data_IF_113605822540
#
_entry.id   IF_113605822540
#
_cell.length_a   1.000
_cell.length_b   1.000
_cell.length_c   1.000
_cell.angle_alpha   90.00
_cell.angle_beta   90.00
_cell.angle_gamma   90.00
#
_symmetry.space_group_name_H-M   'P 1'
#
loop_
_entity.id
_entity.type
_entity.pdbx_description
1 polymer ?
#
# COMPACT_ATOMS: atom_id res chain seq x y z
N UNK A 1 9.45 33.49 -38.85
CA UNK A 1 10.62 32.64 -37.32
C UNK A 1 9.74 33.08 -36.04
N UNK A 2 9.51 33.98 -36.01
CA UNK A 2 8.51 34.75 -35.03
C UNK A 2 7.33 33.87 -34.17
N UNK A 3 6.73 33.78 -34.82
CA UNK A 3 5.47 32.99 -34.80
C UNK A 3 5.46 31.44 -34.10
N UNK A 4 6.16 30.74 -34.80
CA UNK A 4 6.89 29.35 -34.79
C UNK A 4 7.28 29.38 -33.28
N UNK A 5 8.18 30.18 -32.93
CA UNK A 5 8.83 29.99 -31.32
C UNK A 5 8.07 30.36 -30.33
N UNK A 6 6.64 31.40 -30.73
CA UNK A 6 5.52 32.02 -29.95
C UNK A 6 5.02 30.79 -29.46
N UNK A 7 4.70 30.10 -30.45
CA UNK A 7 3.24 28.93 -30.17
C UNK A 7 4.41 27.45 -29.42
N UNK A 8 5.26 27.70 -29.81
CA UNK A 8 6.47 26.38 -28.77
C UNK A 8 6.07 27.13 -27.54
N UNK A 9 6.81 27.97 -27.31
CA UNK A 9 6.78 28.65 -25.96
C UNK A 9 5.22 28.90 -25.35
N UNK A 10 4.35 28.95 -26.09
CA UNK A 10 3.17 28.80 -25.15
C UNK A 10 2.73 27.37 -24.72
N UNK A 11 3.22 26.26 -25.82
CA UNK A 11 2.78 24.88 -25.68
C UNK A 11 4.11 24.27 -24.26
N UNK A 12 4.84 24.94 -24.54
CA UNK A 12 5.97 24.43 -23.43
C UNK A 12 5.30 25.49 -22.03
N UNK A 13 4.99 26.31 -21.95
CA UNK A 13 4.56 26.42 -20.74
C UNK A 13 2.82 25.83 -20.23
N UNK A 14 2.36 25.75 -21.49
CA UNK A 14 0.62 24.94 -20.94
C UNK A 14 1.42 23.74 -20.45
N UNK A 15 2.34 22.97 -20.84
CA UNK A 15 2.91 21.56 -20.31
C UNK A 15 3.70 21.95 -19.14
N UNK A 16 3.98 22.78 -18.76
CA UNK A 16 4.90 23.05 -17.58
C UNK A 16 3.35 23.07 -16.43
N UNK A 17 2.48 24.08 -16.64
CA UNK A 17 1.45 24.42 -16.09
C UNK A 17 0.74 22.83 -15.76
N UNK A 18 0.59 21.74 -16.82
CA UNK A 18 -0.18 20.69 -16.17
C UNK A 18 0.51 19.93 -15.48
N UNK A 19 2.08 19.59 -15.66
CA UNK A 19 3.16 18.80 -14.95
C UNK A 19 2.66 19.41 -13.69
N UNK A 20 3.04 20.94 -13.56
CA UNK A 20 2.77 21.37 -11.95
C UNK A 20 1.79 21.08 -11.11
N UNK A 21 0.49 20.82 -11.84
CA UNK A 21 -0.84 20.45 -11.46
C UNK A 21 -0.88 19.19 -10.86
N UNK A 22 -0.55 18.08 -11.77
CA UNK A 22 -0.47 16.42 -11.66
C UNK A 22 0.60 16.49 -10.33
N UNK A 23 2.12 17.19 -10.36
CA UNK A 23 3.15 17.35 -9.32
C UNK A 23 2.15 17.53 -7.76
N UNK A 24 1.30 18.16 -8.25
CA UNK A 24 0.62 18.85 -6.76
C UNK A 24 -0.10 18.25 -6.59
N UNK A 25 -0.73 16.98 -6.98
CA UNK A 25 -1.55 16.12 -6.05
C UNK A 25 -1.30 15.38 -4.67
N UNK A 26 -2.40 15.51 -4.00
CA UNK A 26 -2.01 14.59 -2.37
C UNK A 26 -1.33 13.26 -2.69
N UNK A 27 -0.17 12.76 -2.17
CA UNK A 27 0.09 11.57 -2.41
C UNK A 27 -0.87 10.47 -1.16
N UNK A 28 -1.53 10.06 -1.72
CA UNK A 28 -2.24 9.01 -0.80
C UNK A 28 -1.36 7.56 0.47
N UNK A 29 -1.47 8.74 1.61
CA UNK A 29 -0.30 7.21 2.13
C UNK A 29 -1.54 6.29 2.79
N UNK A 30 -0.75 4.90 2.85
CA UNK A 30 -1.62 4.27 3.57
C UNK A 30 -1.97 4.60 5.61
N UNK A 31 -3.04 4.65 5.85
CA UNK A 31 -3.32 4.95 7.49
C UNK A 31 -2.73 3.98 8.10
N UNK A 32 -1.60 4.82 9.12
CA UNK A 32 -1.10 3.79 10.16
C UNK A 32 -1.94 3.69 11.23
N UNK A 33 -1.63 2.09 11.72
CA UNK A 33 -2.29 1.72 12.86
C UNK A 33 -1.50 1.44 14.10
N UNK A 34 -2.08 2.59 14.85
CA UNK A 34 -1.00 2.99 15.97
C UNK A 34 -1.82 2.04 16.97
N UNK A 35 -0.47 1.43 17.36
CA UNK A 35 -0.15 0.54 19.04
C UNK A 35 0.45 0.76 19.98
N UNK A 36 -0.94 1.02 21.06
CA UNK A 36 -0.17 1.57 22.27
C UNK A 36 -0.30 0.81 23.52
N UNK A 37 0.46 0.87 24.01
CA UNK A 37 0.71 -0.12 25.49
C UNK A 37 -0.72 -0.35 26.27
N UNK A 38 -1.57 0.86 26.41
CA UNK A 38 -2.83 0.94 27.09
C UNK A 38 -3.97 0.45 26.19
N UNK A 39 -3.56 -0.07 25.18
CA UNK A 39 -4.75 0.11 24.49
C UNK A 39 -5.59 -1.60 24.67
N UNK A 40 -6.80 -0.98 24.81
CA UNK A 40 -7.16 -2.57 25.08
C UNK A 40 -7.68 -3.78 24.00
N UNK A 41 -8.22 -2.89 23.01
CA UNK A 41 -8.68 -3.36 21.52
C UNK A 41 -8.08 -2.45 20.29
N UNK A 42 -7.61 -3.50 19.26
CA UNK A 42 -7.19 -2.33 18.05
C UNK A 42 -8.26 -2.78 16.52
N UNK A 43 -8.92 -1.53 16.26
CA UNK A 43 -9.76 -1.52 15.16
C UNK A 43 -9.03 -2.07 13.69
N UNK A 44 -9.19 -3.42 13.02
CA UNK A 44 -8.33 -3.71 11.87
C UNK A 44 -9.68 -3.80 11.27
N UNK A 45 -10.83 -3.57 11.29
CA UNK A 45 -11.76 -3.79 10.24
C UNK A 45 -11.54 -3.12 8.81
N UNK A 46 -11.13 -2.10 8.88
CA UNK A 46 -10.83 -1.25 7.24
C UNK A 46 -9.37 -1.33 6.92
N UNK A 47 -8.75 -2.76 7.85
CA UNK A 47 -7.29 -2.87 7.54
C UNK A 47 -6.89 -4.44 7.23
N UNK A 48 -7.70 -5.11 7.51
CA UNK A 48 -7.69 -6.69 7.14
C UNK A 48 -8.08 -7.15 6.21
N UNK A 49 -7.60 -8.36 5.30
CA UNK A 49 -7.57 -9.01 4.46
C UNK A 49 -8.16 -10.98 4.95
N UNK A 50 -9.30 -10.77 4.99
CA UNK A 50 -9.16 -12.47 4.95
C UNK A 50 -9.40 -12.96 4.15
N UNK A 51 -8.70 -13.92 4.08
CA UNK A 51 -7.96 -15.41 3.05
C UNK A 51 -8.65 -16.90 3.89
N UNK A 52 -9.87 -17.28 3.19
CA UNK A 52 -10.49 -18.69 3.60
C UNK A 52 -9.97 -19.78 3.26
N UNK A 53 -10.14 -20.94 4.02
CA UNK A 53 -9.35 -22.13 3.78
C UNK A 53 -8.63 -22.61 3.21
N UNK A 54 -7.42 -21.52 3.93
CA UNK A 54 -6.13 -21.98 3.15
C UNK A 54 -5.38 -22.74 3.98
N UNK A 55 -5.62 -23.72 4.13
CA UNK A 55 -4.92 -25.20 5.46
C UNK A 55 -4.21 -24.64 6.77
N UNK A 56 -3.68 -25.29 7.34
CA UNK A 56 -3.18 -25.49 9.28
C UNK A 56 -1.73 -24.05 8.42
N UNK A 57 -1.12 -24.54 7.17
CA UNK A 57 0.27 -23.72 7.15
C UNK A 57 -0.05 -22.72 5.87
N UNK A 58 0.06 -21.33 6.20
CA UNK A 58 -0.83 -20.35 5.67
C UNK A 58 0.94 -19.37 5.41
N UNK A 59 1.25 -18.95 4.09
CA UNK A 59 2.20 -18.32 3.77
C UNK A 59 2.25 -16.58 2.80
N UNK A 60 2.59 -15.58 3.09
CA UNK A 60 2.21 -14.67 2.30
C UNK A 60 3.60 -13.72 2.62
N UNK A 61 3.40 -12.87 1.75
CA UNK A 61 4.86 -12.49 1.04
C UNK A 61 4.51 -10.98 2.16
N UNK A 62 5.83 -9.72 2.15
CA UNK A 62 5.74 -8.86 2.85
C UNK A 62 5.94 -8.04 2.07
N UNK A 63 5.75 -6.60 2.14
CA UNK A 63 5.25 -5.26 1.58
C UNK A 63 7.58 -5.06 1.24
N UNK A 64 8.20 -4.83 0.32
CA UNK A 64 9.58 -4.55 0.11
C UNK A 64 10.19 -3.88 1.23
N UNK A 65 11.34 -4.15 1.62
CA UNK A 65 12.24 -3.40 2.64
C UNK A 65 12.82 -2.40 2.56
N UNK A 66 13.24 -1.56 3.44
CA UNK A 66 13.98 -0.94 2.96
C UNK A 66 14.93 -0.64 1.80
N UNK A 67 15.61 -2.06 1.15
CA UNK A 67 16.60 -2.79 0.83
C UNK A 67 15.94 -3.29 -0.63
N UNK A 68 14.32 -2.86 -0.46
CA UNK A 68 14.16 -3.46 -1.74
C UNK A 68 13.63 -4.90 -1.46
N UNK A 69 14.27 -5.90 -0.89
CA UNK A 69 13.74 -7.16 -0.85
C UNK A 69 12.51 -7.69 -0.15
N UNK A 70 11.61 -8.62 -1.04
CA UNK A 70 10.44 -9.08 0.15
C UNK A 70 10.47 -10.64 0.34
N UNK A 71 10.00 -10.45 1.66
CA UNK A 71 10.26 -11.35 2.74
C UNK A 71 9.25 -12.21 2.27
N UNK A 72 9.54 -13.69 2.89
CA UNK A 72 8.17 -14.66 2.69
C UNK A 72 7.97 -14.95 4.81
N UNK A 73 6.90 -14.96 4.68
CA UNK A 73 5.84 -15.60 6.39
C UNK A 73 5.31 -16.50 6.53
N UNK A 74 5.55 -17.65 7.05
CA UNK A 74 4.92 -19.12 7.07
C UNK A 74 4.74 -18.83 8.76
N UNK A 75 3.45 -19.29 8.84
CA UNK A 75 2.66 -19.11 10.02
C UNK A 75 1.72 -20.92 9.63
N UNK A 76 2.16 -21.57 11.18
CA UNK A 76 1.39 -22.49 10.95
C UNK A 76 0.15 -22.43 12.20
N UNK A 77 -1.03 -23.31 11.96
CA UNK A 77 -1.88 -23.21 13.33
C UNK A 77 -1.52 -23.92 14.22
N UNK A 78 -2.03 -23.38 15.96
CA UNK A 78 -1.72 -24.34 16.64
C UNK A 78 -2.64 -25.33 16.94
N UNK A 79 -3.60 -25.64 16.32
CA UNK A 79 -4.45 -26.48 16.43
C UNK A 79 -4.63 -27.24 15.21
N UNK A 80 -4.95 -28.55 15.02
CA UNK A 80 -5.60 -29.74 14.01
C UNK A 80 -7.12 -29.22 13.34
N UNK A 81 -7.62 -28.39 14.57
CA UNK A 81 -9.27 -28.41 14.05
C UNK A 81 -9.49 -27.04 13.55
N UNK A 82 -8.54 -26.37 13.32
CA UNK A 82 -8.26 -24.91 12.88
C UNK A 82 -8.94 -24.92 11.30
N UNK A 83 -10.09 -23.81 11.01
CA UNK A 83 -10.82 -24.02 10.18
C UNK A 83 -9.97 -23.37 8.53
N UNK A 84 -8.86 -22.96 8.89
CA UNK A 84 -7.82 -22.78 8.04
C UNK A 84 -8.21 -21.41 7.15
N UNK A 85 -8.97 -20.68 8.07
CA UNK A 85 -8.92 -18.75 7.91
C UNK A 85 -8.25 -18.17 8.25
N UNK A 86 -7.11 -17.13 7.73
CA UNK A 86 -6.37 -16.52 8.05
C UNK A 86 -6.87 -14.53 7.74
N UNK A 87 -6.34 -14.30 8.65
CA UNK A 87 -6.42 -12.44 8.64
C UNK A 87 -4.91 -12.15 8.53
N UNK A 88 -4.95 -11.25 7.97
CA UNK A 88 -3.87 -9.90 7.44
C UNK A 88 -3.80 -8.77 7.42
N UNK A 89 -2.89 -8.38 7.90
CA UNK A 89 -3.34 -6.75 8.18
C UNK A 89 -1.61 -6.16 7.95
N UNK A 90 -1.38 -4.99 7.25
CA UNK A 90 0.06 -4.13 7.33
C UNK A 90 -0.26 -2.49 7.70
#
# INVERSE_FOLDING_TARGET
MTNFSRLASLFALILAVVVTFFAAMPAFAVEPIKIARDDKALDLSGAVQIYRNQGENFQVSTAPGPDGIVRRIEVEANDARSSGDWAVFA
#
